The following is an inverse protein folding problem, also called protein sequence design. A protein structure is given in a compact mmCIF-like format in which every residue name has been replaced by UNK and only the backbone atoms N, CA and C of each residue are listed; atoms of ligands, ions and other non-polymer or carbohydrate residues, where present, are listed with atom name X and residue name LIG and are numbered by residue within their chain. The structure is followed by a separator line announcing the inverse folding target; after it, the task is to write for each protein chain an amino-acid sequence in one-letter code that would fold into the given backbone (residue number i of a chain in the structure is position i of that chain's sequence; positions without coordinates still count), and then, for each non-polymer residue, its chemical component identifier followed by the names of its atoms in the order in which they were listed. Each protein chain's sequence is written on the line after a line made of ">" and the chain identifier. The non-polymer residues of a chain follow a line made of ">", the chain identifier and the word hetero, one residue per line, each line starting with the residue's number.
data_IF_077491851662
#
_entry.id   IF_077491851662
#
_cell.length_a   1.000
_cell.length_b   1.000
_cell.length_c   1.000
_cell.angle_alpha   90.00
_cell.angle_beta   90.00
_cell.angle_gamma   90.00
#
_symmetry.space_group_name_H-M   'P 1'
#
loop_
_entity.id
_entity.type
_entity.pdbx_description
1 polymer ?
#
# COMPACT_ATOMS: atom_id res chain seq x y z
N UNK A 1 2.74 4.53 13.96
CA UNK A 1 3.19 4.45 12.12
C UNK A 1 2.54 3.73 11.12
N UNK A 2 2.48 2.09 11.79
CA UNK A 2 1.53 1.69 11.30
C UNK A 2 0.45 2.01 10.87
N UNK A 3 -0.67 2.75 11.41
CA UNK A 3 -2.26 3.10 10.68
C UNK A 3 -1.29 4.53 9.98
N UNK A 4 -0.45 4.75 10.15
CA UNK A 4 -0.53 5.76 8.98
C UNK A 4 -0.10 5.63 7.22
N UNK A 5 0.68 4.23 7.46
CA UNK A 5 1.03 3.82 6.28
C UNK A 5 -0.17 3.46 6.03
N UNK A 6 -1.24 2.39 6.74
CA UNK A 6 -2.27 1.64 5.77
C UNK A 6 -3.53 2.53 5.49
N UNK A 7 -3.53 3.81 6.43
CA UNK A 7 -4.30 5.21 6.02
C UNK A 7 -3.83 5.54 4.52
N UNK A 8 -2.95 5.92 4.55
CA UNK A 8 -2.48 6.36 3.17
C UNK A 8 -2.78 5.38 2.12
N UNK A 9 -2.16 4.33 2.31
CA UNK A 9 -2.69 3.06 1.03
C UNK A 9 -4.07 2.41 1.19
N UNK A 10 -4.72 2.74 2.02
CA UNK A 10 -6.40 2.15 1.59
C UNK A 10 -6.45 3.64 0.70
N UNK A 11 -6.65 4.77 1.12
CA UNK A 11 -6.62 6.13 0.45
C UNK A 11 -6.00 5.49 -1.24
N UNK A 12 -5.24 5.32 -1.23
CA UNK A 12 -4.59 5.05 -2.98
C UNK A 12 -5.37 4.13 -3.28
N UNK A 13 -5.31 2.90 -2.55
CA UNK A 13 -6.01 1.46 -3.13
C UNK A 13 -7.30 1.85 -3.66
N UNK A 14 -8.15 2.68 -2.57
CA UNK A 14 -9.59 2.61 -3.27
C UNK A 14 -9.59 4.14 -4.21
N UNK A 15 -8.88 4.91 -4.09
CA UNK A 15 -8.67 5.04 -5.66
C UNK A 15 -8.40 4.67 -6.98
N UNK A 16 -7.17 3.95 -6.70
CA UNK A 16 -6.84 3.22 -7.82
C UNK A 16 -8.11 2.10 -8.10
N UNK A 17 -9.26 1.48 -7.24
CA UNK A 17 -10.24 0.88 -7.77
C UNK A 17 -11.19 1.56 -8.50
N UNK A 18 -11.45 2.74 -7.89
CA UNK A 18 -12.35 4.02 -8.50
C UNK A 18 -11.93 3.74 -9.84
N UNK A 19 -11.17 4.29 -10.16
CA UNK A 19 -10.26 4.80 -11.39
C UNK A 19 -10.07 3.01 -12.12
N UNK A 20 -10.11 1.95 -11.52
CA UNK A 20 -10.25 0.67 -12.71
C UNK A 20 -12.00 0.33 -13.11
N UNK A 21 -12.70 0.86 -12.16
CA UNK A 21 -14.19 0.65 -12.41
C UNK A 21 -14.05 2.02 -13.30
N UNK A 22 -14.02 2.72 -13.67
CA UNK A 22 -14.22 4.17 -14.15
C UNK A 22 -15.37 5.00 -13.43
N UNK A 23 -15.19 5.18 -12.13
CA UNK A 23 -16.03 5.84 -11.14
C UNK A 23 -15.23 7.20 -10.97
N UNK A 24 -14.04 7.14 -11.15
CA UNK A 24 -13.03 8.44 -11.20
C UNK A 24 -12.26 8.65 -12.09
N UNK A 25 -12.31 9.64 -12.97
CA UNK A 25 -10.96 9.67 -14.00
C UNK A 25 -9.93 10.36 -13.15
N UNK A 26 -9.23 10.09 -13.12
CA UNK A 26 -7.60 10.65 -12.13
C UNK A 26 -6.94 11.41 -13.70
N UNK A 27 -7.13 11.22 -15.11
CA UNK A 27 -6.19 11.46 -16.09
C UNK A 27 -5.61 13.18 -15.53
N UNK A 28 -6.26 13.89 -15.06
CA UNK A 28 -5.87 15.35 -15.23
C UNK A 28 -5.17 15.67 -14.03
N UNK A 29 -5.28 14.91 -12.85
CA UNK A 29 -4.65 14.75 -11.68
C UNK A 29 -3.89 13.48 -10.98
N UNK A 30 -3.30 12.93 -12.07
CA UNK A 30 -2.17 11.60 -11.86
C UNK A 30 -1.38 11.65 -11.04
N UNK A 31 -0.77 13.35 -11.23
CA UNK A 31 0.40 13.54 -9.93
C UNK A 31 -0.34 13.04 -8.48
N UNK A 32 -1.51 13.33 -8.22
CA UNK A 32 -1.77 13.23 -6.65
C UNK A 32 -1.74 11.82 -6.58
N UNK A 33 -1.95 10.82 -7.25
CA UNK A 33 -2.11 9.34 -7.08
C UNK A 33 -0.71 8.94 -6.93
N UNK A 34 -0.04 9.67 -7.37
CA UNK A 34 1.51 9.09 -7.64
C UNK A 34 2.34 10.15 -6.32
N UNK A 35 1.91 11.01 -6.34
CA UNK A 35 2.33 11.70 -4.58
C UNK A 35 1.81 11.14 -3.17
N UNK A 36 0.46 10.40 -3.47
CA UNK A 36 0.02 9.62 -2.19
C UNK A 36 1.34 8.56 -2.41
N UNK A 37 1.44 7.66 -3.49
CA UNK A 37 1.88 6.46 -3.43
C UNK A 37 2.97 6.47 -3.30
N UNK A 38 4.28 7.70 -3.05
CA UNK A 38 5.38 8.05 -2.56
C UNK A 38 5.34 8.06 -0.92
N UNK A 39 3.75 8.85 -0.25
CA UNK A 39 3.90 8.80 0.88
C UNK A 39 3.43 7.79 1.28
N UNK A 40 2.91 6.69 0.33
CA UNK A 40 2.41 5.18 0.89
C UNK A 40 4.05 4.58 1.32
N UNK A 41 4.77 4.72 0.02
CA UNK A 41 6.18 3.79 0.25
C UNK A 41 6.84 4.64 1.64
N UNK A 42 7.23 5.87 1.60
CA UNK A 42 7.89 6.82 2.79
C UNK A 42 7.18 5.87 4.17
N UNK A 43 5.88 5.94 4.17
CA UNK A 43 5.15 5.40 5.70
C UNK A 43 5.51 3.90 5.69
N UNK A 44 5.73 3.27 4.91
CA UNK A 44 5.62 1.61 4.71
C UNK A 44 7.08 1.06 5.48
N UNK A 45 8.22 2.34 4.58
CA UNK A 45 9.51 1.82 5.20
C UNK A 45 9.37 2.28 6.37
N UNK A 46 9.32 3.52 6.83
CA UNK A 46 9.22 4.01 8.39
C UNK A 46 8.30 2.64 9.39
N UNK A 47 7.44 2.57 9.05
CA UNK A 47 6.33 1.48 9.63
C UNK A 47 7.28 0.63 9.76
N UNK A 48 7.85 -0.37 9.06
CA UNK A 48 8.86 -1.82 8.88
C UNK A 48 9.69 -1.50 9.64
N UNK A 49 10.65 -0.06 9.65
CA UNK A 49 11.81 -0.14 10.49
C UNK A 49 11.36 -0.14 11.79
N UNK A 50 10.65 0.79 11.79
CA UNK A 50 9.52 0.95 13.67
C UNK A 50 9.24 -0.43 14.24
N UNK A 51 8.88 -0.90 13.09
CA UNK A 51 7.89 -2.34 13.59
C UNK A 51 9.15 -3.55 13.93
N UNK A 52 10.44 -3.46 12.93
CA UNK A 52 11.18 -4.39 13.22
C UNK A 52 12.20 -3.97 14.74
N UNK A 53 12.44 -2.53 14.67
CA UNK A 53 12.78 -1.90 15.85
C UNK A 53 12.50 -2.11 17.19
N UNK A 54 10.92 -2.00 17.45
CA UNK A 54 9.99 -2.53 18.02
C UNK A 54 9.72 -3.97 18.85
N UNK A 55 10.04 -4.52 18.02
CA UNK A 55 9.64 -6.30 18.81
C UNK A 55 8.28 -6.61 17.40
N UNK A 56 7.72 -5.76 16.50
CA UNK A 56 6.67 -5.96 16.38
C UNK A 56 6.30 -6.71 15.06
N UNK A 57 5.69 -7.93 15.21
CA UNK A 57 4.92 -8.92 13.83
C UNK A 57 4.97 -8.10 12.56
N UNK A 58 4.60 -6.92 12.62
CA UNK A 58 3.96 -6.10 11.25
C UNK A 58 4.92 -5.78 10.70
N UNK A 59 6.26 -5.41 11.39
CA UNK A 59 7.74 -5.21 10.91
C UNK A 59 8.21 -5.98 9.85
N UNK A 60 7.79 -7.14 9.94
CA UNK A 60 8.03 -8.15 9.17
C UNK A 60 7.28 -8.28 7.56
N UNK A 61 6.00 -8.44 8.23
CA UNK A 61 4.82 -8.26 7.21
C UNK A 61 4.65 -7.15 6.20
N UNK A 62 5.32 -6.19 6.55
CA UNK A 62 5.58 -4.89 5.39
C UNK A 62 6.63 -5.41 4.84
N UNK A 63 7.62 -6.21 4.78
CA UNK A 63 8.66 -6.17 4.13
C UNK A 63 8.42 -6.88 2.63
N UNK A 64 7.38 -7.87 2.11
CA UNK A 64 6.82 -8.26 1.16
C UNK A 64 6.09 -7.01 0.03
N UNK A 65 5.25 -6.32 1.47
CA UNK A 65 4.80 -5.38 0.78
C UNK A 65 5.78 -4.19 -0.26
N UNK A 66 6.72 -4.00 0.30
CA UNK A 66 8.11 -3.19 -0.01
C UNK A 66 8.11 -3.87 -2.03
N UNK A 67 8.29 -4.98 -1.14
CA UNK A 67 9.16 -5.51 -2.75
C UNK A 67 7.92 -5.38 -3.52
N UNK A 68 6.41 -5.95 -3.41
CA UNK A 68 5.66 -5.43 -4.43
C UNK A 68 5.45 -4.11 -4.43
N UNK A 69 5.68 -3.30 -3.62
CA UNK A 69 5.63 -1.53 -4.12
C UNK A 69 7.17 -1.15 -5.28
N UNK A 70 8.00 -2.45 -5.28
CA UNK A 70 9.19 -1.91 -6.25
C UNK A 70 8.59 -2.40 -7.47
N UNK A 71 7.69 -3.47 -7.76
CA UNK A 71 7.59 -4.53 -8.95
C UNK A 71 6.38 -3.63 -9.60
N UNK A 72 5.24 -2.99 -8.48
CA UNK A 72 3.93 -1.90 -9.15
C UNK A 72 4.04 -1.50 -10.65
N UNK A 73 5.10 -0.36 -10.61
CA UNK A 73 5.62 1.05 -10.85
C UNK A 73 5.39 0.43 -12.65
N UNK A 74 6.28 -1.00 -12.57
CA UNK A 74 6.87 -1.52 -14.02
C UNK A 74 5.44 -2.56 -14.42
N UNK A 75 4.14 -2.64 -13.93
CA UNK A 75 3.02 -3.32 -14.14
C UNK A 75 1.87 -1.87 -14.49
N UNK A 76 1.63 -2.00 -16.33
CA UNK A 76 0.47 -1.13 -16.73
C UNK A 76 -0.78 -0.89 -15.75
N UNK A 77 -0.96 0.17 -15.11
CA UNK A 77 -1.95 0.53 -14.56
C UNK A 77 -3.33 0.39 -15.21
N UNK A 78 -4.12 0.18 -14.17
CA UNK A 78 -5.28 -0.35 -14.60
C UNK A 78 -5.58 -1.80 -15.30
N UNK A 79 -4.77 -2.44 -15.46
CA UNK A 79 -4.74 -4.22 -15.83
C UNK A 79 -4.88 -4.54 -14.50
N UNK A 80 -5.34 -6.13 -15.17
CA UNK A 80 -5.74 -7.59 -13.85
C UNK A 80 -4.34 -7.61 -12.98
N UNK A 81 -2.91 -7.19 -13.59
CA UNK A 81 -1.92 -7.78 -12.70
C UNK A 81 -1.38 -6.43 -12.02
N UNK A 82 -1.85 -5.42 -12.56
CA UNK A 82 -1.82 -3.82 -11.28
C UNK A 82 -3.19 -4.01 -10.43
N UNK A 83 -3.88 -4.45 -10.41
CA UNK A 83 -4.24 -4.90 -9.15
C UNK A 83 -4.44 -6.12 -8.42
N UNK A 84 -3.71 -7.21 -8.78
CA UNK A 84 -3.04 -7.81 -8.07
C UNK A 84 -2.39 -7.78 -7.46
N UNK A 85 -1.12 -6.98 -7.69
CA UNK A 85 -0.25 -6.48 -7.02
C UNK A 85 -0.71 -5.50 -5.67
N UNK A 86 -1.59 -5.03 -5.92
CA UNK A 86 -1.99 -4.16 -5.12
C UNK A 86 -2.87 -4.77 -3.74
N UNK A 87 -3.65 -5.93 -4.75
CA UNK A 87 -4.27 -6.68 -3.77
C UNK A 87 -3.66 -7.54 -2.88
N UNK A 88 -2.19 -8.15 -3.26
CA UNK A 88 -1.45 -8.77 -2.44
C UNK A 88 -0.98 -7.75 -1.41
N UNK A 89 -0.74 -6.55 -1.83
CA UNK A 89 0.04 -5.56 -0.76
C UNK A 89 -1.14 -5.43 0.50
N UNK A 90 -2.48 -5.23 -0.04
CA UNK A 90 -3.65 -5.50 0.88
C UNK A 90 -3.89 -6.86 1.36
N UNK A 91 -3.21 -7.40 1.18
CA UNK A 91 -3.42 -9.06 2.27
C UNK A 91 -2.15 -9.10 3.28
N UNK A 92 -1.37 -8.41 2.79
CA UNK A 92 -0.30 -8.04 4.09
C UNK A 92 -0.37 -7.28 4.99
N UNK A 93 -1.27 -5.95 4.84
CA UNK A 93 -1.48 -4.89 5.23
C UNK A 93 -2.52 -5.18 6.35
N UNK A 94 -3.54 -5.96 5.58
CA UNK A 94 -4.65 -6.79 6.56
C UNK A 94 -4.00 -7.59 7.86
N UNK A 95 -2.75 -8.62 7.39
CA UNK A 95 -2.12 -9.87 8.41
C UNK A 95 -1.51 -8.91 9.49
N UNK A 96 -0.79 -7.30 8.67
CA UNK A 96 0.06 -6.55 9.77
C UNK A 96 -1.28 -5.56 10.91
N UNK A 97 -2.69 -5.75 10.26
CA UNK A 97 -3.57 -4.92 11.39
C UNK A 97 -3.96 -6.16 12.12
N UNK A 98 -3.72 -7.51 11.77
CA UNK A 98 -4.50 -8.32 12.53
C UNK A 98 -3.68 -8.79 13.47
N UNK A 99 -2.17 -8.74 13.08
CA UNK A 99 -1.16 -9.15 14.57
C UNK A 99 -1.14 -7.97 15.30
N UNK A 100 -1.72 -6.80 15.51
CA UNK A 100 -1.82 -5.58 16.27
C UNK A 100 -3.49 -6.00 17.15
N UNK A 101 -4.16 -6.66 16.84
CA UNK A 101 -5.40 -6.61 17.33
C UNK A 101 -5.33 -8.19 18.21
N UNK A 102 -4.67 -9.08 18.42
CA UNK A 102 -4.61 -9.91 18.57
C UNK A 102 -3.49 -9.82 20.49
N UNK A 103 -2.64 -8.97 20.46
CA UNK A 103 -2.32 -8.60 21.80
C UNK A 103 -3.49 -7.61 22.83
#
# INVERSE_FOLDING_TARGET
>A
MFYVALGLFLANFALGVLVQFGVVDTKPFRWLHHAVFFAVCVATVLAAAWGILSGEVYGWLLLPVLALFYVLPKVRAGTAGHAALASAALAFYAAGFFSLAVL
#
